data_IF_381337634062
#
_entry.id   IF_381337634062
#
_cell.length_a   1.000
_cell.length_b   1.000
_cell.length_c   1.000
_cell.angle_alpha   90.00
_cell.angle_beta   90.00
_cell.angle_gamma   90.00
#
_symmetry.space_group_name_H-M   'P 1'
#
loop_
_entity.id
_entity.type
_entity.pdbx_description
1 polymer ?
#
# COMPACT_ATOMS: atom_id res chain seq x y z
N UNK A 1 -8.79 16.69 19.88
CA UNK A 1 -8.20 16.65 19.03
C UNK A 1 -8.27 16.46 17.51
N UNK A 2 -8.16 17.77 16.59
CA UNK A 2 -8.79 17.65 15.67
C UNK A 2 -8.78 16.72 14.24
N UNK A 3 -9.68 16.03 14.08
CA UNK A 3 -9.70 14.92 12.67
C UNK A 3 -9.61 15.77 11.48
N UNK A 4 -8.77 16.84 11.57
CA UNK A 4 -8.93 17.47 10.11
C UNK A 4 -7.47 17.00 9.58
N UNK A 5 -6.64 15.99 9.89
CA UNK A 5 -4.97 16.14 9.38
C UNK A 5 -5.22 15.62 7.70
N UNK A 6 -6.37 15.81 7.28
CA UNK A 6 -6.42 15.24 5.75
C UNK A 6 -7.24 16.28 5.06
N UNK A 7 -7.33 16.94 5.74
CA UNK A 7 -8.10 18.16 4.68
C UNK A 7 -7.60 19.36 5.63
N UNK A 8 -6.51 19.85 5.19
CA UNK A 8 -6.52 21.43 5.66
C UNK A 8 -6.69 21.68 4.79
N UNK A 9 -7.50 22.82 4.88
CA UNK A 9 -8.46 24.45 3.57
C UNK A 9 -7.13 24.98 3.10
N UNK A 10 -7.74 24.68 2.03
CA UNK A 10 -7.07 25.56 0.94
C UNK A 10 -6.76 27.20 1.04
N UNK A 11 -5.38 26.55 1.19
CA UNK A 11 -4.09 27.76 0.79
C UNK A 11 -2.94 26.82 0.12
N UNK A 12 -3.01 27.11 -1.26
CA UNK A 12 -2.21 26.46 -2.10
C UNK A 12 -0.38 26.09 -1.32
N UNK A 13 -0.64 25.55 -1.24
CA UNK A 13 0.73 23.82 -1.26
C UNK A 13 0.14 22.61 -1.78
N UNK A 14 0.08 22.53 -3.22
CA UNK A 14 -0.16 21.19 -3.86
C UNK A 14 0.16 20.29 -3.16
N UNK A 15 -0.04 19.73 -2.17
CA UNK A 15 0.26 18.33 -1.10
C UNK A 15 -0.27 16.89 -1.98
N UNK A 16 0.72 17.22 -3.17
CA UNK A 16 0.42 15.63 -3.85
C UNK A 16 0.68 14.38 -3.66
N UNK A 17 1.19 14.54 -2.40
CA UNK A 17 1.38 13.09 -1.56
C UNK A 17 1.40 13.18 -0.28
N UNK A 18 0.61 11.83 0.71
CA UNK A 18 0.66 12.11 1.61
C UNK A 18 1.56 10.96 2.16
N UNK A 19 1.95 10.99 3.86
CA UNK A 19 2.87 9.99 3.86
C UNK A 19 2.01 8.44 4.51
N UNK A 20 2.50 7.21 4.10
CA UNK A 20 2.29 5.89 4.99
C UNK A 20 3.29 5.27 5.13
N UNK A 21 2.89 4.38 6.32
CA UNK A 21 3.65 3.34 6.88
C UNK A 21 3.77 2.16 5.77
N UNK A 22 5.08 1.91 5.24
CA UNK A 22 5.58 0.53 4.52
C UNK A 22 6.36 -0.14 5.31
N UNK A 23 5.75 -1.44 5.92
CA UNK A 23 6.34 -2.38 6.17
C UNK A 23 6.02 -4.10 5.56
N UNK A 24 6.33 -4.93 6.51
CA UNK A 24 6.43 -6.63 6.06
C UNK A 24 5.06 -6.45 5.67
N UNK A 25 3.95 -6.35 6.51
CA UNK A 25 2.47 -6.07 6.38
C UNK A 25 2.05 -5.65 5.31
N UNK A 26 2.62 -3.90 4.50
CA UNK A 26 1.97 -3.52 3.62
C UNK A 26 2.06 -4.82 2.23
N UNK A 27 3.09 -5.15 2.09
CA UNK A 27 3.90 -5.74 1.47
C UNK A 27 2.80 -6.91 1.16
N UNK A 28 2.27 -7.75 2.60
CA UNK A 28 1.26 -8.86 2.20
C UNK A 28 -0.14 -8.82 1.93
N UNK A 29 -0.42 -7.76 2.41
CA UNK A 29 -2.07 -6.92 2.34
C UNK A 29 -1.85 -6.35 0.79
N UNK A 30 -1.20 -5.75 0.15
CA UNK A 30 -1.09 -5.77 -1.55
C UNK A 30 -0.87 -7.50 -1.58
N UNK A 31 -0.34 -8.29 -1.38
CA UNK A 31 -0.22 -9.78 -2.18
C UNK A 31 -1.66 -10.21 -1.63
N UNK A 32 -2.62 -9.72 -0.96
CA UNK A 32 -4.10 -10.15 -0.71
C UNK A 32 -5.38 -9.36 -1.98
N UNK A 33 -4.84 -8.28 -2.26
CA UNK A 33 -5.27 -7.56 -3.28
C UNK A 33 -4.70 -7.67 -4.73
N UNK A 34 -3.51 -8.09 -4.59
CA UNK A 34 -2.94 -8.65 -6.19
C UNK A 34 -3.04 -10.20 -5.86
N UNK A 35 -3.00 -10.94 -7.01
CA UNK A 35 -3.27 -12.47 -7.22
C UNK A 35 -1.65 -13.26 -6.61
N UNK A 36 -1.62 -12.75 -5.51
CA UNK A 36 -0.21 -13.62 -4.47
C UNK A 36 -0.96 -13.91 -3.32
N UNK A 37 -2.38 -14.77 -3.74
CA UNK A 37 -2.90 -15.28 -2.54
C UNK A 37 -3.53 -17.20 -2.84
N UNK A 38 -3.51 -17.45 -2.01
CA UNK A 38 -4.10 -19.22 -2.11
C UNK A 38 -5.57 -19.56 -1.37
N UNK A 39 -6.66 -20.02 -1.89
CA UNK A 39 -8.25 -20.08 -1.40
C UNK A 39 -7.67 -21.79 -0.78
N UNK A 40 -7.70 -21.81 0.49
CA UNK A 40 -8.28 -23.58 0.75
C UNK A 40 -9.10 -23.67 0.98
N UNK A 41 -9.71 -24.82 -0.04
CA UNK A 41 -10.67 -25.21 -0.58
C UNK A 41 -11.99 -25.77 0.64
N UNK A 42 -11.22 -25.98 2.24
CA UNK A 42 -11.57 -26.91 2.88
C UNK A 42 -12.39 -25.76 3.35
N UNK A 43 -11.49 -24.76 3.92
CA UNK A 43 -11.65 -23.54 5.01
C UNK A 43 -12.47 -22.52 4.97
N UNK A 44 -12.36 -22.32 3.87
CA UNK A 44 -12.63 -21.28 2.60
C UNK A 44 -12.10 -19.90 3.30
N UNK A 45 -11.17 -20.32 3.21
CA UNK A 45 -9.76 -19.11 3.56
C UNK A 45 -8.56 -18.69 2.25
N UNK A 46 -8.17 -17.45 2.70
CA UNK A 46 -7.43 -16.87 1.81
C UNK A 46 -6.16 -16.66 2.83
N UNK A 47 -4.70 -16.97 1.72
CA UNK A 47 -3.66 -16.98 2.53
C UNK A 47 -2.69 -16.42 1.87
N UNK A 48 -2.03 -15.27 1.86
CA UNK A 48 -1.02 -14.60 0.72
C UNK A 48 0.13 -14.78 1.75
N UNK A 49 1.63 -14.95 1.53
CA UNK A 49 2.78 -15.73 2.25
C UNK A 49 4.00 -14.65 1.77
N UNK A 50 3.94 -13.30 1.74
CA UNK A 50 5.55 -12.81 1.12
C UNK A 50 5.92 -12.45 2.26
N UNK A 51 7.40 -12.88 2.02
CA UNK A 51 8.23 -12.32 2.68
C UNK A 51 8.08 -12.99 4.39
N UNK A 52 7.74 -14.01 4.57
CA UNK A 52 7.76 -15.18 5.98
C UNK A 52 6.71 -14.22 6.70
N UNK A 53 5.67 -13.40 5.99
CA UNK A 53 4.13 -12.69 6.48
C UNK A 53 3.36 -13.54 6.09
N UNK A 54 2.37 -14.61 7.18
CA UNK A 54 1.29 -14.85 6.21
C UNK A 54 -0.50 -14.30 6.91
N UNK A 55 -0.78 -14.06 5.75
CA UNK A 55 -2.23 -13.28 6.21
C UNK A 55 -3.31 -14.23 5.88
N UNK A 56 -4.13 -14.30 6.49
CA UNK A 56 -5.23 -14.75 6.25
C UNK A 56 -6.71 -14.00 6.81
N UNK A 57 -7.30 -14.35 5.57
CA UNK A 57 -8.63 -13.80 5.72
C UNK A 57 -10.11 -15.19 5.81
N UNK A 58 -10.78 -14.75 7.03
CA UNK A 58 -11.60 -15.61 7.45
C UNK A 58 -12.87 -15.23 6.26
N UNK A 59 -13.56 -16.42 5.93
CA UNK A 59 -14.61 -16.87 4.82
C UNK A 59 -14.41 -15.59 3.87
N UNK A 60 -13.16 -15.94 3.12
CA UNK A 60 -12.79 -15.42 1.77
C UNK A 60 -14.02 -15.44 0.75
N UNK A 61 -14.41 -16.46 0.56
CA UNK A 61 -15.69 -16.60 -0.78
C UNK A 61 -16.62 -15.66 -0.65
N UNK A 62 -17.43 -15.32 0.41
CA UNK A 62 -17.92 -14.25 0.74
C UNK A 62 -17.41 -12.50 1.17
N UNK A 63 -16.18 -12.34 1.65
CA UNK A 63 -15.40 -11.20 1.58
C UNK A 63 -13.98 -11.17 1.26
N UNK A 64 -14.10 -10.77 -0.41
CA UNK A 64 -12.82 -10.51 -1.21
C UNK A 64 -12.17 -9.27 -0.73
N UNK A 65 -10.97 -9.11 -0.19
CA UNK A 65 -9.98 -8.11 -0.56
C UNK A 65 -10.22 -7.26 -1.58
N UNK A 66 -10.55 -6.91 -2.35
CA UNK A 66 -10.35 -5.65 -3.54
C UNK A 66 -9.94 -4.34 -3.33
N UNK A 67 -9.51 -4.09 -5.11
CA UNK A 67 -9.01 -2.57 -4.29
C UNK A 67 -9.75 -1.77 -3.66
N UNK A 68 -11.35 -1.45 -3.65
CA UNK A 68 -11.85 -0.98 -2.58
C UNK A 68 -12.12 -1.07 -1.04
N UNK A 69 -11.38 -2.23 -1.02
CA UNK A 69 -10.74 -2.70 0.41
C UNK A 69 -9.29 -2.34 0.93
N UNK A 70 -8.58 -2.19 -0.35
CA UNK A 70 -7.46 -1.93 -0.08
C UNK A 70 -6.88 -0.22 0.20
N UNK A 71 -7.84 0.72 -0.72
CA UNK A 71 -8.04 1.83 -0.92
C UNK A 71 -8.72 2.08 0.40
N UNK A 72 -9.64 1.92 1.18
CA UNK A 72 -10.01 2.05 2.78
C UNK A 72 -9.23 1.84 3.48
N UNK A 73 -7.96 0.86 3.52
CA UNK A 73 -7.32 -0.03 4.53
C UNK A 73 -5.88 1.35 4.34
N UNK A 74 -5.91 1.91 3.13
CA UNK A 74 -4.73 2.50 2.89
C UNK A 74 -4.85 4.23 3.10
N UNK A 75 -6.25 4.45 3.25
CA UNK A 75 -6.60 5.78 4.23
C UNK A 75 -6.40 5.75 5.52
N UNK A 76 -6.98 4.58 6.21
CA UNK A 76 -6.72 4.46 7.47
C UNK A 76 -4.99 4.14 8.40
N UNK A 77 -4.37 3.51 7.28
CA UNK A 77 -3.03 4.19 7.27
C UNK A 77 -2.46 5.16 7.25
N UNK A 78 -2.62 5.93 6.05
CA UNK A 78 -1.92 7.30 6.40
C UNK A 78 -2.64 8.25 7.27
N UNK A 79 -3.71 8.22 7.94
CA UNK A 79 -4.41 8.62 8.91
C UNK A 79 -3.30 8.34 10.22
N UNK A 80 -3.24 6.78 10.04
CA UNK A 80 -2.38 6.22 11.47
C UNK A 80 -1.15 7.37 11.06
N UNK A 81 -0.65 6.96 9.81
CA UNK A 81 0.78 7.63 10.19
C UNK A 81 1.21 8.82 10.41
N UNK A 82 0.19 9.38 10.13
CA UNK A 82 0.24 10.97 10.77
C UNK A 82 0.23 10.98 11.66
N UNK A 83 -0.10 9.84 12.81
CA UNK A 83 -0.07 10.47 14.54
C UNK A 83 0.75 9.33 14.91
N UNK A 84 1.20 8.67 14.53
CA UNK A 84 1.77 7.19 15.40
C UNK A 84 3.19 7.67 14.91
N UNK A 85 3.80 7.53 15.92
CA UNK A 85 5.06 8.04 16.22
C UNK A 85 6.51 7.23 15.52
N UNK A 86 7.22 7.57 14.67
CA UNK A 86 7.62 6.63 13.97
C UNK A 86 9.38 6.31 14.57
N UNK A 87 9.07 5.69 15.96
CA UNK A 87 9.96 5.46 17.20
C UNK A 87 9.05 4.23 17.47
N UNK A 88 10.08 2.95 18.60
CA UNK A 88 9.51 2.19 19.03
C UNK A 88 9.04 2.56 20.22
N UNK A 89 8.25 2.13 20.69
CA UNK A 89 7.39 2.82 22.38
C UNK A 89 7.63 2.12 23.37
N UNK A 90 8.14 2.14 24.59
CA UNK A 90 8.31 1.34 25.72
C UNK A 90 6.62 0.67 26.23
N UNK A 91 5.73 1.28 26.04
CA UNK A 91 4.83 0.63 26.70
C UNK A 91 3.71 0.24 25.48
N UNK A 92 2.47 -0.81 25.94
CA UNK A 92 1.29 -0.72 25.64
C UNK A 92 0.25 0.50 25.36
N UNK A 93 0.45 1.29 26.74
CA UNK A 93 -0.24 2.08 27.34
C UNK A 93 -0.06 3.61 26.20
N UNK A 94 0.94 3.54 26.04
CA UNK A 94 1.88 4.52 24.98
C UNK A 94 0.50 4.08 23.57
N UNK A 95 0.96 2.60 23.04
CA UNK A 95 0.83 2.70 21.64
C UNK A 95 -0.88 2.63 21.67
N UNK A 96 -1.66 2.77 22.77
CA UNK A 96 -3.12 2.37 23.24
C UNK A 96 -3.57 4.00 22.77
N UNK A 97 -2.54 4.83 22.83
CA UNK A 97 -2.93 6.48 22.60
C UNK A 97 -3.49 6.85 20.85
N UNK A 98 -2.92 5.56 20.11
CA UNK A 98 -2.64 5.42 18.69
C UNK A 98 -3.18 4.47 18.46
N UNK A 99 -4.15 3.68 18.98
CA UNK A 99 -4.76 2.85 18.75
C UNK A 99 -6.14 3.13 17.82
N UNK A 100 -7.25 3.71 17.80
CA UNK A 100 -8.23 4.32 17.27
C UNK A 100 -8.21 5.35 16.30
N UNK A 101 -8.58 5.16 14.92
CA UNK A 101 -8.64 6.04 14.28
C UNK A 101 -9.48 6.06 13.68
N UNK A 102 -10.48 7.50 13.74
CA UNK A 102 -11.94 7.78 12.44
C UNK A 102 -11.46 8.53 11.57
N UNK A 103 -12.27 8.18 10.61
CA UNK A 103 -13.13 9.10 9.36
C UNK A 103 -14.43 9.23 9.49
N UNK A 104 -14.70 10.33 9.18
CA UNK A 104 -16.31 10.67 8.66
C UNK A 104 -16.73 10.52 7.61
N UNK A 105 -17.77 10.15 7.29
CA UNK A 105 -18.54 10.06 5.89
C UNK A 105 -17.93 11.07 4.81
N UNK A 106 -17.90 12.15 5.76
CA UNK A 106 -18.02 13.63 4.65
C UNK A 106 -16.31 12.92 3.90
N UNK A 107 -15.43 13.10 5.24
CA UNK A 107 -14.45 12.79 4.91
C UNK A 107 -14.24 12.13 3.44
N UNK A 108 -14.11 10.67 4.18
CA UNK A 108 -13.99 9.59 2.96
C UNK A 108 -14.64 9.96 1.41
N UNK A 109 -15.65 10.40 1.29
CA UNK A 109 -16.75 10.85 0.29
C UNK A 109 -15.62 12.20 -0.72
N UNK A 110 -14.59 13.40 -0.12
CA UNK A 110 -13.88 13.95 -0.61
C UNK A 110 -12.58 13.74 -0.64
N UNK A 111 -12.36 12.60 0.12
CA UNK A 111 -10.98 12.37 -0.38
C UNK A 111 -10.53 10.91 -1.46
N UNK A 112 -12.25 10.34 -2.10
CA UNK A 112 -12.52 9.52 -2.75
C UNK A 112 -13.01 10.16 -3.86
N UNK A 113 -13.82 11.55 -4.10
CA UNK A 113 -14.34 12.09 -4.75
C UNK A 113 -16.23 11.63 -5.00
N UNK A 114 -16.43 10.84 -4.32
CA UNK A 114 -17.69 10.33 -4.07
C UNK A 114 -18.78 11.12 -3.95
N UNK A 115 -20.09 10.81 -4.88
CA UNK A 115 -20.61 11.63 -5.01
C UNK A 115 -22.13 11.17 -3.95
N UNK A 116 -21.90 9.49 -4.37
CA UNK A 116 -23.41 9.14 -3.91
C UNK A 116 -22.89 8.27 -2.70
N UNK A 117 -23.68 9.27 -1.67
CA UNK A 117 -23.74 8.65 0.05
C UNK A 117 -23.83 7.28 0.24
N UNK A 118 -24.41 6.73 -0.29
CA UNK A 118 -25.07 5.30 -0.13
C UNK A 118 -23.84 4.41 -0.46
N UNK A 119 -23.90 4.92 -1.80
CA UNK A 119 -22.45 3.86 -2.16
C UNK A 119 -21.20 4.30 -1.47
N UNK A 120 -20.95 5.72 -0.78
CA UNK A 120 -19.74 5.38 -0.29
C UNK A 120 -20.27 4.83 1.18
N UNK A 121 -20.97 4.94 2.08
CA UNK A 121 -21.49 4.07 3.27
C UNK A 121 -21.30 2.48 2.85
N UNK A 122 -21.81 2.00 2.07
CA UNK A 122 -21.60 0.51 2.12
C UNK A 122 -20.24 0.08 1.47
N UNK A 123 -19.53 1.01 1.02
CA UNK A 123 -18.47 0.86 0.82
C UNK A 123 -16.92 0.69 1.73
N UNK A 124 -17.64 1.58 3.19
CA UNK A 124 -16.65 1.64 4.19
C UNK A 124 -17.32 0.44 4.91
N UNK A 125 -18.70 0.09 5.19
CA UNK A 125 -18.90 -0.90 5.96
C UNK A 125 -18.50 -2.20 5.69
N UNK A 126 -18.30 -2.43 4.39
CA UNK A 126 -17.93 -3.84 3.54
C UNK A 126 -16.43 -3.58 3.81
N UNK A 127 -15.06 -2.61 3.57
CA UNK A 127 -14.32 -2.49 3.23
C UNK A 127 -14.21 -2.73 5.70
N UNK A 128 -14.05 -1.88 6.16
CA UNK A 128 -14.10 -2.16 7.36
C UNK A 128 -14.11 -3.60 8.01
N UNK A 129 -15.71 -4.35 7.77
CA UNK A 129 -15.75 -5.73 8.05
C UNK A 129 -14.94 -6.57 7.23
N UNK A 130 -14.74 -6.58 6.06
CA UNK A 130 -13.25 -7.45 5.63
C UNK A 130 -12.06 -7.06 6.41
N UNK A 131 -11.78 -5.77 6.73
CA UNK A 131 -10.91 -5.60 7.39
C UNK A 131 -10.60 -6.03 8.72
N UNK A 132 -12.03 -6.18 9.18
CA UNK A 132 -11.75 -7.11 10.64
C UNK A 132 -11.98 -8.32 10.83
N UNK A 133 -11.27 -9.17 9.96
CA UNK A 133 -11.42 -10.55 9.32
C UNK A 133 -10.07 -10.77 9.03
N UNK A 134 -9.02 -10.03 8.98
CA UNK A 134 -8.06 -10.43 8.48
C UNK A 134 -6.78 -10.48 10.03
N UNK A 135 -6.46 -11.83 9.96
CA UNK A 135 -5.22 -12.47 10.58
C UNK A 135 -4.13 -12.34 10.22
N UNK A 136 -3.13 -12.09 11.18
CA UNK A 136 -1.69 -12.16 10.73
C UNK A 136 -0.67 -13.09 11.33
N UNK A 137 -0.35 -14.07 10.58
CA UNK A 137 0.41 -15.17 11.55
C UNK A 137 2.05 -14.55 11.03
N UNK A 138 3.03 -14.54 11.51
CA UNK A 138 4.60 -14.13 11.30
C UNK A 138 5.60 -14.55 12.29
N UNK A 139 6.44 -14.93 11.53
CA UNK A 139 7.88 -15.34 12.64
C UNK A 139 8.82 -14.14 12.51
N UNK A 140 8.29 -13.82 13.80
CA UNK A 140 9.74 -12.39 14.32
C UNK A 140 10.84 -12.89 14.60
N UNK A 141 11.88 -12.66 13.78
CA UNK A 141 12.87 -12.57 14.29
C UNK A 141 13.76 -11.64 15.64
N UNK A 142 13.99 -12.56 16.84
CA UNK A 142 14.60 -11.19 17.47
C UNK A 142 16.39 -11.08 17.85
N UNK A 143 16.52 -9.84 17.32
CA UNK A 143 18.71 -10.14 17.16
C UNK A 143 18.72 -9.04 18.46
N UNK A 144 19.62 -10.14 19.45
CA UNK A 144 20.25 -10.12 20.32
C UNK A 144 21.36 -9.55 20.66
N UNK A 145 22.33 -8.57 20.22
CA UNK A 145 23.22 -8.25 20.21
C UNK A 145 24.23 -8.88 18.92
N UNK A 146 23.64 -8.60 18.06
CA UNK A 146 23.98 -8.77 16.33
C UNK A 146 23.85 -10.15 16.54
N UNK A 147 23.34 -10.86 16.86
CA UNK A 147 22.99 -12.62 17.14
C UNK A 147 21.85 -12.64 16.89
N UNK A 148 21.43 -13.71 16.05
CA UNK A 148 20.17 -14.13 15.93
C UNK A 148 19.64 -15.01 16.88
N UNK A 149 19.21 -14.56 17.87
CA UNK A 149 18.71 -15.19 18.94
C UNK A 149 16.97 -15.66 19.16
N UNK A 150 16.06 -15.77 18.51
CA UNK A 150 14.54 -16.58 19.12
C UNK A 150 13.61 -16.22 17.79
N UNK A 151 13.17 -17.46 17.43
CA UNK A 151 11.94 -16.92 16.38
C UNK A 151 10.62 -16.78 17.46
N UNK A 152 10.05 -15.77 17.22
CA UNK A 152 8.83 -15.46 18.20
C UNK A 152 7.51 -15.54 17.22
N UNK A 153 6.88 -17.10 17.35
CA UNK A 153 5.59 -16.80 16.75
C UNK A 153 4.63 -15.98 17.36
N UNK A 154 4.04 -14.84 15.86
CA UNK A 154 2.74 -14.22 16.54
C UNK A 154 1.54 -14.45 15.63
N UNK A 155 0.63 -14.57 16.37
CA UNK A 155 -0.74 -14.47 15.47
C UNK A 155 -1.83 -13.46 15.76
N UNK A 156 -2.19 -12.74 15.30
CA UNK A 156 -3.59 -11.71 16.04
C UNK A 156 -3.79 -11.00 14.98
N UNK A 157 -5.30 -10.77 15.18
CA UNK A 157 -6.10 -9.98 14.44
C UNK A 157 -5.78 -8.25 14.23
N UNK A 158 -5.78 -7.97 12.38
CA UNK A 158 -5.32 -6.38 12.79
C UNK A 158 -6.09 -5.70 13.21
N UNK A 159 -7.71 -5.93 13.61
CA UNK A 159 -8.52 -4.91 14.00
C UNK A 159 -8.61 -5.36 15.63
N UNK A 160 -8.71 -5.07 16.60
CA UNK A 160 -9.31 -5.55 17.76
C UNK A 160 -10.89 -5.08 18.00
N UNK A 161 -11.25 -3.85 17.47
CA UNK A 161 -12.54 -3.24 16.48
C UNK A 161 -12.96 -2.63 15.89
N UNK A 162 -14.08 -2.43 15.52
CA UNK A 162 -14.58 -1.39 14.21
C UNK A 162 -15.94 -1.46 14.74
N UNK A 163 -16.18 0.12 15.03
CA UNK A 163 -17.61 0.03 15.20
C UNK A 163 -17.74 1.78 14.15
N UNK A 164 -19.22 1.78 14.50
CA UNK A 164 -19.74 3.03 13.56
C UNK A 164 -20.75 3.96 14.42
N UNK A 165 -20.15 5.43 14.81
CA UNK A 165 -21.44 6.29 15.23
C UNK A 165 -22.21 6.55 14.21
N UNK A 166 -23.75 6.12 14.04
CA UNK A 166 -24.60 6.50 13.55
C UNK A 166 -24.99 7.94 13.43
N UNK A 167 -25.14 8.57 14.75
CA UNK A 167 -25.21 10.17 14.76
C UNK A 167 -24.72 11.14 14.32
N UNK A 168 -22.86 10.92 14.36
CA UNK A 168 -21.78 11.38 13.88
C UNK A 168 -21.10 11.31 12.50
N UNK A 169 -22.24 10.03 11.96
CA UNK A 169 -21.32 9.68 10.76
C UNK A 169 -20.04 9.29 10.95
N UNK A 170 -19.09 8.84 11.57
CA UNK A 170 -17.74 8.33 12.15
C UNK A 170 -18.06 7.10 11.84
N UNK A 171 -16.65 6.23 11.58
CA UNK A 171 -16.35 5.04 11.44
C UNK A 171 -14.84 4.85 11.72
N UNK A 172 -14.62 3.56 13.02
CA UNK A 172 -13.70 3.64 13.83
C UNK A 172 -12.94 2.34 13.77
N UNK A 173 -11.80 2.21 13.43
CA UNK A 173 -10.52 0.84 13.52
C UNK A 173 -10.07 1.38 14.54
N UNK A 174 -10.18 0.23 15.63
CA UNK A 174 -9.14 0.11 17.02
C UNK A 174 -7.67 -0.72 16.28
N UNK A 175 -6.91 -0.27 16.07
CA UNK A 175 -5.88 -1.50 16.02
C UNK A 175 -5.68 -1.93 16.79
N UNK A 176 -4.89 -3.42 15.97
CA UNK A 176 -4.18 -4.38 17.54
C UNK A 176 -2.88 -3.36 17.75
N UNK A 177 -2.36 -4.06 19.03
CA UNK A 177 -1.25 -3.15 19.37
C UNK A 177 0.32 -3.75 18.47
N UNK A 178 0.18 -4.88 18.38
CA UNK A 178 1.23 -5.76 17.77
C UNK A 178 1.02 -5.19 16.64
N UNK A 179 0.08 -5.06 16.35
CA UNK A 179 0.14 -4.31 14.44
C UNK A 179 0.86 -3.17 14.52
N UNK A 180 0.41 -2.44 15.64
CA UNK A 180 0.89 -0.34 15.77
C UNK A 180 2.72 -1.24 15.95
N UNK A 181 3.28 -1.77 17.13
CA UNK A 181 4.49 -1.85 17.25
C UNK A 181 5.42 -2.21 15.67
N UNK A 182 4.60 -3.06 14.78
CA UNK A 182 5.61 -3.47 13.98
C UNK A 182 5.28 -1.93 12.85
N UNK A 183 4.18 -1.14 12.56
CA UNK A 183 4.03 0.20 11.70
C UNK A 183 4.80 0.78 12.51
N UNK A 184 5.14 1.04 13.61
CA UNK A 184 5.73 1.88 14.66
C UNK A 184 7.62 2.14 13.93
N UNK A 185 8.04 1.20 13.62
CA UNK A 185 9.13 0.35 12.85
C UNK A 185 9.17 0.45 11.66
N UNK A 186 8.18 0.44 10.68
CA UNK A 186 7.93 1.13 9.40
C UNK A 186 8.69 1.65 8.97
N UNK A 187 9.32 1.75 7.91
CA UNK A 187 9.50 3.12 6.68
C UNK A 187 8.33 3.90 6.53
N UNK A 188 8.50 5.28 6.50
CA UNK A 188 7.51 6.27 6.05
C UNK A 188 7.96 6.62 4.40
N UNK A 189 6.55 5.73 3.35
CA UNK A 189 6.52 6.08 2.17
C UNK A 189 5.84 7.12 1.62
N UNK A 190 6.72 8.35 0.54
CA UNK A 190 5.29 8.84 0.09
C UNK A 190 4.26 8.06 -0.50
N UNK A 191 2.62 8.70 -0.81
CA UNK A 191 1.86 8.08 -1.20
C UNK A 191 0.75 9.38 -2.19
N UNK A 192 1.27 8.99 -3.36
CA UNK A 192 -0.08 9.80 -3.99
C UNK A 192 -1.51 10.15 -3.49
N UNK A 193 -1.80 11.17 -3.21
CA UNK A 193 -2.99 11.73 -3.03
C UNK A 193 -3.80 11.55 -3.91
N UNK A 194 -4.25 11.47 -5.40
CA UNK A 194 -4.60 11.64 -6.05
C UNK A 194 -5.09 10.10 -6.41
N UNK A 195 -4.59 9.06 -6.08
CA UNK A 195 -4.79 8.14 -6.31
C UNK A 195 -5.97 7.45 -5.04
N UNK A 196 -6.77 8.18 -4.37
CA UNK A 196 -7.72 8.11 -3.32
C UNK A 196 -8.79 8.33 -4.58
N UNK A 197 -8.60 9.02 -5.43
CA UNK A 197 -9.45 9.76 -6.20
C UNK A 197 -10.28 8.90 -7.32
N UNK A 198 -9.38 7.42 -7.86
CA UNK A 198 -9.50 6.92 -9.09
C UNK A 198 -10.94 6.26 -9.00
N UNK A 199 -11.49 6.74 -10.20
CA UNK A 199 -12.84 5.81 -10.21
C UNK A 199 -12.68 4.06 -10.56
N UNK A 200 -12.93 3.51 -9.74
CA UNK A 200 -12.26 1.95 -9.86
C UNK A 200 -13.14 1.26 -10.43
N UNK A 201 -15.03 2.01 -10.80
CA UNK A 201 -15.91 1.15 -11.48
C UNK A 201 -15.37 1.15 -12.89
N UNK A 202 -14.54 2.27 -13.59
CA UNK A 202 -13.88 3.09 -14.95
C UNK A 202 -12.43 2.16 -14.75
N UNK A 203 -11.99 2.60 -13.93
CA UNK A 203 -10.25 1.89 -14.57
C UNK A 203 -10.11 0.91 -12.95
N UNK A 204 -10.13 -0.33 -12.82
CA UNK A 204 -10.84 -0.99 -12.27
C UNK A 204 -9.16 -1.30 -11.68
N UNK A 205 -7.88 -1.51 -12.44
CA UNK A 205 -6.73 -1.83 -12.45
C UNK A 205 -5.75 -0.75 -11.71
N UNK A 206 -6.21 0.62 -11.86
CA UNK A 206 -5.57 1.78 -11.94
C UNK A 206 -4.92 2.40 -10.73
N UNK A 207 -5.77 1.77 -9.61
CA UNK A 207 -5.55 1.64 -8.43
C UNK A 207 -4.36 1.06 -7.94
N UNK A 208 -4.11 -0.32 -7.88
CA UNK A 208 -3.67 -1.53 -8.03
C UNK A 208 -2.34 -1.26 -8.45
N UNK A 209 -2.02 -0.72 -10.18
CA UNK A 209 -0.72 -0.10 -10.64
C UNK A 209 -0.40 1.27 -9.65
N UNK A 210 -1.11 1.63 -9.69
CA UNK A 210 -1.01 3.27 -9.23
C UNK A 210 0.45 3.06 -7.86
N UNK A 211 -0.50 2.01 -6.58
CA UNK A 211 0.12 1.66 -5.66
C UNK A 211 1.88 0.91 -5.80
N UNK A 212 1.54 -0.29 -6.68
CA UNK A 212 2.27 -0.86 -7.32
C UNK A 212 3.95 0.11 -7.57
N UNK A 213 3.47 0.95 -8.53
CA UNK A 213 4.37 1.72 -9.37
C UNK A 213 4.76 2.50 -7.89
N UNK A 214 4.54 3.10 -6.94
CA UNK A 214 4.83 4.05 -5.81
C UNK A 214 5.88 2.70 -5.02
N UNK A 215 5.38 2.05 -4.43
CA UNK A 215 6.07 0.70 -4.11
C UNK A 215 7.45 0.46 -4.78
N UNK A 216 7.50 0.09 -5.75
CA UNK A 216 8.51 -0.14 -6.42
C UNK A 216 9.46 0.82 -6.45
N UNK A 217 8.79 2.55 -6.92
CA UNK A 217 9.90 3.59 -6.62
C UNK A 217 10.76 3.93 -5.60
N UNK A 218 9.55 3.76 -4.67
CA UNK A 218 10.49 3.81 -2.71
C UNK A 218 10.89 2.98 -2.30
N UNK A 219 11.09 1.56 -3.37
CA UNK A 219 12.16 0.40 -2.64
C UNK A 219 13.37 0.39 -3.59
N UNK A 220 13.27 1.26 -4.53
CA UNK A 220 14.46 1.03 -5.27
C UNK A 220 15.13 2.43 -5.53
N UNK A 221 14.68 3.55 -4.66
CA UNK A 221 15.18 4.98 -4.84
C UNK A 221 16.45 5.65 -4.83
N UNK A 222 17.52 4.47 -4.47
CA UNK A 222 18.88 4.51 -4.05
C UNK A 222 19.57 3.80 -5.11
N UNK A 223 18.59 3.13 -5.75
CA UNK A 223 19.07 2.15 -6.37
C UNK A 223 19.34 2.46 -8.25
N UNK A 224 19.01 3.67 -8.55
CA UNK A 224 19.23 4.09 -10.26
C UNK A 224 17.93 3.19 -10.94
N UNK A 225 17.13 2.37 -10.61
CA UNK A 225 16.06 1.84 -11.77
C UNK A 225 14.62 2.17 -10.83
N UNK A 226 14.42 3.26 -10.17
CA UNK A 226 14.10 4.06 -9.23
C UNK A 226 11.77 3.78 -10.17
N UNK A 227 12.49 4.71 -11.59
CA UNK A 227 11.66 4.46 -12.42
C UNK A 227 11.28 3.79 -13.84
N UNK A 228 11.66 2.39 -13.26
CA UNK A 228 11.80 1.68 -14.19
C UNK A 228 11.59 -0.06 -14.07
N UNK A 229 10.40 -0.72 -14.23
CA UNK A 229 9.71 -1.56 -13.82
C UNK A 229 9.59 -2.68 -14.99
N UNK A 230 10.03 -3.67 -14.81
CA UNK A 230 9.68 -4.83 -15.82
C UNK A 230 7.81 -4.77 -16.02
N UNK A 231 7.74 -4.87 -17.78
CA UNK A 231 6.18 -5.52 -17.70
C UNK A 231 5.62 -6.86 -16.68
N UNK A 232 6.66 -7.84 -17.09
CA UNK A 232 6.69 -9.14 -16.17
C UNK A 232 6.13 -9.09 -14.79
N UNK A 233 7.10 -8.21 -13.95
CA UNK A 233 7.05 -7.77 -12.50
C UNK A 233 5.65 -7.31 -12.60
N UNK A 234 4.95 -6.16 -13.42
CA UNK A 234 4.04 -5.73 -13.24
C UNK A 234 2.60 -5.87 -13.68
N UNK A 235 2.60 -6.87 -14.61
CA UNK A 235 1.16 -7.85 -14.52
C UNK A 235 1.09 -8.78 -13.54
N UNK A 236 2.11 -9.56 -13.31
CA UNK A 236 2.37 -10.12 -12.27
C UNK A 236 1.34 -9.82 -10.58
N UNK A 237 1.84 -8.19 -10.77
CA UNK A 237 1.05 -7.81 -9.09
C UNK A 237 0.22 -7.39 -9.63
N UNK A 238 -0.51 -6.95 -11.02
CA UNK A 238 -1.95 -6.50 -10.78
C UNK A 238 -3.13 -7.79 -10.98
N UNK A 239 -4.09 -8.16 -10.00
CA UNK A 239 -4.83 -9.08 -9.56
C UNK A 239 -6.32 -9.23 -10.81
N UNK A 240 -6.34 -8.21 -11.54
CA UNK A 240 -7.32 -8.77 -12.97
C UNK A 240 -6.71 -8.66 -13.98
N UNK A 241 -5.76 -8.58 -14.02
CA UNK A 241 -4.66 -8.66 -15.27
C UNK A 241 -4.18 -10.43 -15.33
N UNK A 242 -4.50 -11.20 -16.78
CA UNK A 242 -3.76 -12.33 -16.44
C UNK A 242 -2.28 -12.35 -16.33
N UNK A 243 -1.97 -13.04 -15.65
CA UNK A 243 -0.45 -13.76 -15.11
C UNK A 243 0.34 -14.16 -16.39
N UNK A 244 1.65 -13.71 -16.36
CA UNK A 244 2.56 -13.92 -17.75
C UNK A 244 2.13 -15.85 -17.75
N UNK A 245 2.29 -16.64 -16.43
CA UNK A 245 2.03 -17.86 -17.08
C UNK A 245 0.32 -18.39 -17.13
N UNK A 246 -0.41 -17.84 -17.21
CA UNK A 246 -1.59 -17.44 -17.80
C UNK A 246 -1.81 -17.49 -18.84
N UNK A 247 -1.04 -16.67 -19.38
CA UNK A 247 -0.86 -16.29 -21.06
C UNK A 247 -0.22 -16.98 -21.67
N UNK A 248 0.60 -17.72 -21.08
CA UNK A 248 1.43 -18.82 -21.64
C UNK A 248 0.50 -20.30 -21.69
N UNK A 249 -0.45 -20.27 -21.02
CA UNK A 249 -1.03 -21.37 -21.48
C UNK A 249 -2.38 -21.05 -22.35
N UNK A 250 -2.58 -19.96 -22.93
CA UNK A 250 -3.62 -20.17 -24.14
C UNK A 250 -4.45 -18.86 -23.98
N UNK A 251 -4.03 -17.90 -22.87
CA UNK A 251 -4.68 -16.17 -23.01
C UNK A 251 -5.08 -15.99 -24.09
N UNK A 252 -5.81 -16.01 -25.04
CA UNK A 252 -6.09 -15.97 -26.49
C UNK A 252 -6.22 -14.04 -26.21
N UNK A 253 -6.14 -13.19 -27.43
CA UNK A 253 -5.94 -11.66 -27.46
C UNK A 253 -5.77 -11.04 -26.65
N UNK A 254 -4.12 -11.22 -26.50
CA UNK A 254 -2.96 -10.80 -25.01
C UNK A 254 -3.22 -9.07 -25.62
N UNK A 255 -2.84 -8.34 -27.03
CA UNK A 255 -3.29 -7.36 -26.94
C UNK A 255 -4.35 -6.72 -26.62
N UNK A 256 -5.55 -6.69 -26.74
CA UNK A 256 -6.82 -6.47 -25.97
C UNK A 256 -6.52 -6.74 -24.95
N UNK A 257 -6.36 -7.29 -24.36
CA UNK A 257 -7.11 -8.08 -22.79
C UNK A 257 -6.11 -7.72 -21.94
N UNK A 258 -4.72 -7.29 -22.49
CA UNK A 258 -3.72 -7.07 -21.42
C UNK A 258 -3.13 -5.58 -21.76
N UNK A 259 -2.24 -5.94 -23.02
CA UNK A 259 -1.43 -4.49 -23.33
C UNK A 259 -2.62 -3.61 -23.45
N UNK A 260 -3.26 -3.61 -24.23
CA UNK A 260 -4.38 -1.99 -24.40
C UNK A 260 -5.45 -1.82 -22.65
N UNK A 261 -5.28 -2.71 -22.28
CA UNK A 261 -5.77 -2.15 -20.74
C UNK A 261 -4.80 -1.26 -19.88
N UNK A 262 -3.68 -2.20 -19.72
CA UNK A 262 -2.73 -1.65 -19.30
C UNK A 262 -1.86 0.01 -19.82
N UNK A 263 -1.70 0.00 -20.80
CA UNK A 263 -1.43 1.26 -21.45
C UNK A 263 -2.47 1.94 -21.21
N UNK A 264 -3.63 1.85 -21.59
CA UNK A 264 -4.61 2.89 -21.09
C UNK A 264 -5.11 3.48 -19.89
N UNK A 265 -4.89 2.45 -18.80
CA UNK A 265 -4.55 3.03 -17.26
C UNK A 265 -3.37 3.61 -16.99
N UNK A 266 -2.23 3.48 -17.67
CA UNK A 266 -0.88 4.37 -17.78
C UNK A 266 -1.54 5.65 -18.17
N UNK A 267 -2.00 5.76 -19.40
CA UNK A 267 -2.25 6.67 -20.09
C UNK A 267 -3.02 7.78 -19.10
N UNK A 268 -4.16 6.84 -18.57
CA UNK A 268 -5.10 7.32 -17.30
C UNK A 268 -4.32 8.22 -15.97
N UNK A 269 -2.86 7.50 -15.65
CA UNK A 269 -2.35 8.00 -14.46
C UNK A 269 -1.71 9.54 -14.61
N UNK A 270 -1.45 9.36 -16.07
CA UNK A 270 -0.65 10.77 -16.42
C UNK A 270 -1.94 11.64 -16.50
N UNK A 271 -3.13 11.67 -17.03
CA UNK A 271 -4.30 12.37 -17.40
C UNK A 271 -4.33 12.87 -15.63
N UNK A 272 -4.47 12.15 -14.50
CA UNK A 272 -5.05 12.42 -13.47
C UNK A 272 -3.70 13.25 -12.42
N UNK A 273 -2.68 13.25 -13.45
CA UNK A 273 -1.43 14.23 -12.36
C UNK A 273 -0.36 13.56 -11.48
N UNK A 274 -1.15 11.98 -11.80
CA UNK A 274 -0.29 10.69 -10.75
C UNK A 274 1.47 11.01 -11.55
N UNK A 275 1.25 10.62 -13.00
CA UNK A 275 2.72 10.66 -13.55
C UNK A 275 3.05 11.32 -14.27
N UNK A 276 3.94 11.95 -14.68
CA UNK A 276 4.28 13.18 -15.65
C UNK A 276 4.34 12.24 -17.05
N UNK A 277 4.85 11.30 -16.88
CA UNK A 277 5.01 10.43 -18.58
C UNK A 277 4.95 9.11 -18.30
N UNK A 278 4.87 8.37 -19.16
CA UNK A 278 5.13 6.99 -18.76
C UNK A 278 5.76 6.46 -20.63
N UNK A 279 6.50 5.50 -20.91
CA UNK A 279 7.12 4.72 -21.93
C UNK A 279 7.52 3.62 -21.72
N UNK A 280 7.73 2.72 -22.91
CA UNK A 280 8.84 1.58 -22.92
C UNK A 280 9.75 1.91 -23.15
N UNK A 281 10.95 1.31 -22.04
CA UNK A 281 12.28 1.25 -22.21
C UNK A 281 12.97 1.18 -23.74
N UNK A 282 12.32 0.22 -24.38
CA UNK A 282 12.37 0.17 -26.28
C UNK A 282 11.34 0.53 -27.14
N UNK A 283 11.74 0.58 -28.37
CA UNK A 283 10.43 0.89 -29.31
C UNK A 283 10.44 -0.19 -29.31
N UNK A 284 9.24 -0.67 -30.48
CA UNK A 284 8.71 -2.01 -30.91
C UNK A 284 8.42 -1.70 -32.40
N UNK A 285 9.56 -2.22 -33.45
CA UNK A 285 8.94 -2.50 -34.85
C UNK A 285 7.69 -3.09 -35.20
N UNK A 286 7.04 -4.50 -33.90
CA UNK A 286 6.46 -4.30 -34.33
C UNK A 286 5.99 -5.11 -32.84
N UNK A 287 5.57 -5.03 -32.48
CA UNK A 287 4.96 -5.59 -30.88
C UNK A 287 4.10 -7.11 -30.71
N UNK A 288 5.59 -8.03 -30.63
CA UNK A 288 5.15 -9.38 -29.86
C UNK A 288 5.11 -9.49 -28.84
N UNK A 289 4.44 -10.41 -28.26
CA UNK A 289 4.00 -10.42 -27.07
C UNK A 289 5.57 -11.07 -26.06
N UNK A 290 6.31 -11.32 -26.57
CA UNK A 290 7.63 -11.87 -26.30
C UNK A 290 8.77 -10.54 -26.08
N UNK A 291 8.84 -9.63 -26.94
CA UNK A 291 9.40 -8.66 -27.04
C UNK A 291 8.76 -7.26 -25.80
N UNK A 292 7.76 -7.73 -25.69
CA UNK A 292 6.28 -6.56 -24.60
C UNK A 292 6.77 -7.44 -23.34
N UNK A 293 6.68 -8.59 -23.27
CA UNK A 293 6.88 -8.94 -21.71
C UNK A 293 8.58 -8.55 -20.79
N UNK A 294 9.06 -8.80 -21.97
CA UNK A 294 10.33 -8.65 -21.59
C UNK A 294 11.08 -7.25 -21.33
N UNK A 295 9.85 -6.58 -21.64
CA UNK A 295 10.48 -4.69 -21.77
C UNK A 295 10.56 -4.40 -20.35
N UNK A 296 10.35 -3.37 -20.43
CA UNK A 296 10.02 -1.99 -19.12
C UNK A 296 9.63 -0.74 -19.65
N UNK A 297 8.54 -0.79 -18.45
CA UNK A 297 7.64 0.26 -18.21
C UNK A 297 8.62 1.69 -17.36
N UNK A 298 9.57 2.59 -18.04
CA UNK A 298 9.73 3.85 -17.56
C UNK A 298 9.05 4.82 -17.30
N UNK A 299 8.63 5.19 -15.72
CA UNK A 299 7.97 6.12 -15.35
C UNK A 299 8.08 7.05 -14.63
N UNK A 300 7.61 8.27 -14.65
CA UNK A 300 8.00 9.41 -13.74
C UNK A 300 6.65 10.12 -12.61
N UNK A 301 6.90 10.77 -11.66
CA UNK A 301 5.91 10.89 -10.93
C UNK A 301 5.86 12.43 -10.39
N UNK A 302 4.77 12.91 -10.83
CA UNK A 302 4.68 14.75 -10.73
C UNK A 302 5.38 14.58 -9.38
N UNK A 303 6.34 15.36 -8.94
CA UNK A 303 6.48 15.90 -7.47
C UNK A 303 6.53 15.52 -6.96
N UNK A 304 7.27 14.45 -6.85
CA UNK A 304 7.64 13.10 -5.78
C UNK A 304 8.64 13.38 -5.20
N UNK A 305 8.14 13.57 -3.99
CA UNK A 305 9.01 13.63 -2.39
C UNK A 305 10.87 13.66 -2.70
N UNK A 306 11.56 14.38 -2.76
CA UNK A 306 12.75 13.66 -2.18
C UNK A 306 13.21 13.28 -1.18
N UNK A 307 13.82 12.03 -1.16
CA UNK A 307 14.12 11.26 0.22
C UNK A 307 15.20 11.59 0.98
N UNK A 308 15.02 12.23 2.06
CA UNK A 308 16.64 12.48 2.55
C UNK A 308 17.24 11.14 3.11
N UNK A 309 18.69 11.14 2.33
CA UNK A 309 19.41 9.74 2.67
C UNK A 309 19.82 9.74 3.97
N UNK A 310 19.33 9.33 5.02
CA UNK A 310 19.95 9.20 6.46
C UNK A 310 20.99 8.36 7.06
N UNK A 311 21.59 7.80 5.89
CA UNK A 311 22.67 6.71 6.31
C UNK A 311 24.17 7.82 5.46
N UNK A 312 23.63 9.09 5.33
CA UNK A 312 25.17 9.77 4.58
C UNK A 312 25.12 10.68 6.02
N UNK A 313 24.45 11.17 6.97
CA UNK A 313 24.85 11.91 8.10
C UNK A 313 25.56 10.88 9.16
N UNK A 314 25.56 9.63 9.30
CA UNK A 314 25.83 8.82 10.40
C UNK A 314 27.38 8.54 10.53
N UNK A 315 28.23 9.09 9.31
CA UNK A 315 29.69 8.82 9.08
C UNK A 315 30.53 9.74 9.29
N UNK A 316 29.94 11.15 9.10
CA UNK A 316 30.71 12.17 9.38
C UNK A 316 30.67 12.77 10.99
N UNK A 317 29.42 12.54 11.42
CA UNK A 317 30.11 12.73 13.09
C UNK A 317 30.60 12.35 14.04
N UNK A 318 31.07 10.53 13.49
CA UNK A 318 32.12 10.09 14.26
C UNK A 318 33.94 10.35 14.43
N UNK A 319 34.54 11.53 13.61
CA UNK A 319 35.43 12.33 13.74
C UNK A 319 35.79 13.67 13.77
N UNK A 320 34.65 13.62 14.93
CA UNK A 320 35.23 15.09 15.08
C UNK A 320 34.99 15.02 16.73
N UNK A 321 35.97 14.24 17.94
CA UNK A 321 36.24 14.70 19.23
C UNK A 321 37.54 13.83 19.48
N UNK A 322 38.36 14.53 19.24
CA UNK A 322 39.94 14.25 19.76
C UNK A 322 39.85 15.51 20.97
N UNK A 323 39.58 15.32 22.15
CA UNK A 323 39.99 16.05 22.76
C UNK A 323 41.58 16.35 23.06
N UNK A 324 42.21 17.40 23.16
CA UNK A 324 43.49 17.81 23.10
C UNK A 324 43.33 17.88 24.98
N UNK A 325 44.04 16.72 25.47
CA UNK A 325 44.77 17.49 26.59
C UNK A 325 46.27 17.55 26.68
N UNK A 326 46.38 19.23 26.91
CA UNK A 326 47.47 19.04 27.36
C UNK A 326 47.34 19.48 28.79
#
# INVERSE_FOLDING_TARGET
>A
MDSNILVKKEESVKVNFVSTLQGKFNNAFAALSERSFRIDGMSGKAYASPNDVKIEIENFRNYKFNATVQRVFDIFIVKLSAILPHKKLETDTEYRRFQTISITLKEYMTLCNLKNKTKAIDQLRNALNIIGRIHVDFMDTIYTNKKKVEKNFCYFQIADNIARDKGKGLYYISFNIEFLRHLANSYVMPFPLQAFRIDLNRYPIAYQLCRRLTLHHNMNYFKGNANSISVKSLIDSVSLLPTHQEILKGAGQVSLRIIKPLEKVLDFLVESGILTDWHYNQQFSKKTYEQWIDSAIVFTFVDFPKRKNYNATSNDESKKVTPNIG
#
